data_IF_686693144618
#
_entry.id   IF_686693144618
#
_cell.length_a   1.000
_cell.length_b   1.000
_cell.length_c   1.000
_cell.angle_alpha   90.00
_cell.angle_beta   90.00
_cell.angle_gamma   90.00
#
_symmetry.space_group_name_H-M   'P 1'
#
loop_
_entity.id
_entity.type
_entity.pdbx_description
1 polymer ?
#
# COMPACT_ATOMS: atom_id res chain seq x y z
N UNK A 1 4.80 -9.74 3.05
CA UNK A 1 4.69 -8.07 4.32
C UNK A 1 3.10 -8.21 3.82
N UNK A 2 2.46 -7.48 5.19
CA UNK A 2 1.15 -7.10 4.87
C UNK A 2 0.95 -5.89 5.15
N UNK A 3 -0.10 -4.69 4.57
CA UNK A 3 0.19 -3.69 4.27
C UNK A 3 -1.21 -3.46 4.67
N UNK A 4 -1.73 -2.63 6.07
CA UNK A 4 -3.12 -2.69 6.26
C UNK A 4 -3.04 -0.76 7.00
N UNK A 5 -3.34 0.28 5.98
CA UNK A 5 -3.61 1.90 6.11
C UNK A 5 -4.35 2.10 7.04
N UNK A 6 -4.26 2.54 8.41
CA UNK A 6 -5.29 2.96 8.93
C UNK A 6 -4.93 4.51 9.14
N UNK A 7 -6.28 5.03 8.49
CA UNK A 7 -5.97 6.85 8.08
C UNK A 7 -6.40 7.48 9.54
N UNK A 8 -7.41 7.04 10.17
CA UNK A 8 -8.12 7.75 11.47
C UNK A 8 -8.57 9.07 10.39
N UNK A 9 -8.12 10.43 10.84
CA UNK A 9 -9.06 11.31 10.50
C UNK A 9 -8.17 11.61 8.71
N UNK A 10 -6.82 11.44 8.73
CA UNK A 10 -6.39 11.48 7.50
C UNK A 10 -6.51 11.04 6.12
N UNK A 11 -6.58 12.01 5.18
CA UNK A 11 -7.04 12.08 4.11
C UNK A 11 -5.67 11.23 3.19
N UNK A 12 -4.28 11.46 3.62
CA UNK A 12 -3.22 10.99 2.81
C UNK A 12 -2.33 10.09 3.65
N UNK A 13 -1.34 9.27 3.30
CA UNK A 13 -0.76 8.61 4.15
C UNK A 13 0.23 8.16 2.62
N UNK A 14 1.75 9.12 3.16
CA UNK A 14 2.87 9.24 2.10
C UNK A 14 3.83 8.43 3.22
N UNK A 15 4.12 6.71 3.07
CA UNK A 15 5.70 6.11 3.40
C UNK A 15 6.70 5.76 3.11
N UNK A 16 8.08 5.57 3.12
CA UNK A 16 8.94 4.68 2.60
C UNK A 16 9.19 3.48 3.87
N UNK A 17 9.49 2.38 3.84
CA UNK A 17 9.13 1.86 4.68
C UNK A 17 10.93 0.49 4.34
N UNK A 18 11.82 0.85 4.76
CA UNK A 18 12.83 -0.11 4.58
C UNK A 18 12.58 -1.54 4.69
N UNK A 19 12.99 -2.55 3.46
CA UNK A 19 13.18 -3.79 3.85
C UNK A 19 14.35 -4.48 3.49
N UNK A 20 14.89 -5.27 3.39
CA UNK A 20 16.30 -5.95 3.28
C UNK A 20 16.28 -6.19 1.92
N UNK A 21 15.43 -6.62 1.09
CA UNK A 21 15.27 -6.37 0.05
C UNK A 21 14.93 -5.35 -1.34
N UNK A 22 14.44 -4.07 -0.64
CA UNK A 22 14.73 -2.47 -0.69
C UNK A 22 13.50 -1.89 -0.20
N UNK A 23 13.36 -1.04 -0.64
CA UNK A 23 12.32 0.18 0.28
C UNK A 23 11.09 -0.31 -0.44
N UNK A 24 9.73 -0.16 0.56
CA UNK A 24 8.62 -0.20 -0.13
C UNK A 24 7.87 1.30 0.40
N UNK A 25 7.82 2.11 -0.95
CA UNK A 25 7.30 3.09 -0.92
C UNK A 25 6.07 3.12 -1.20
N UNK A 26 5.17 4.02 -0.77
CA UNK A 26 3.74 4.12 -0.64
C UNK A 26 3.38 5.27 -0.58
N UNK A 27 2.17 5.95 -1.37
CA UNK A 27 1.27 7.32 -1.36
C UNK A 27 0.03 6.82 -1.58
N UNK A 28 -0.75 6.78 -0.55
CA UNK A 28 -2.24 6.28 -0.73
C UNK A 28 -2.72 7.85 0.07
N UNK A 29 -4.43 7.85 -0.53
CA UNK A 29 -5.69 8.74 -0.34
C UNK A 29 -6.61 8.21 -0.29
N UNK A 30 -7.01 8.32 0.78
CA UNK A 30 -8.63 8.11 1.32
C UNK A 30 -9.43 8.68 0.42
N UNK A 31 -10.43 8.36 0.20
CA UNK A 31 -11.47 9.06 -0.46
C UNK A 31 -12.71 7.97 0.01
N UNK A 32 -13.63 8.63 1.29
CA UNK A 32 -14.68 7.91 2.00
C UNK A 32 -14.75 6.76 2.40
N UNK A 33 -14.74 5.79 1.80
CA UNK A 33 -14.23 4.57 1.92
C UNK A 33 -13.28 4.00 0.83
N UNK A 34 -13.04 4.61 -0.07
CA UNK A 34 -12.00 4.09 -1.38
C UNK A 34 -10.80 4.51 -0.62
N UNK A 35 -9.97 3.60 -1.37
CA UNK A 35 -8.34 3.64 -1.34
C UNK A 35 -7.96 3.93 -2.48
N UNK A 36 -7.30 5.07 -3.05
CA UNK A 36 -6.45 5.01 -3.78
C UNK A 36 -5.09 5.31 -3.73
N UNK A 37 -3.92 5.03 -4.71
CA UNK A 37 -2.75 5.93 -4.50
C UNK A 37 -1.52 4.79 -5.37
N UNK A 38 -0.54 4.50 -5.03
CA UNK A 38 0.80 4.00 -5.52
C UNK A 38 1.47 3.54 -4.63
N UNK A 39 1.55 2.05 -5.02
CA UNK A 39 2.79 1.09 -3.93
C UNK A 39 3.94 0.80 -5.09
N UNK A 40 5.20 1.04 -4.50
CA UNK A 40 6.05 0.09 -5.09
C UNK A 40 6.85 -0.89 -4.15
N UNK A 41 6.31 -2.66 -4.27
CA UNK A 41 7.09 -3.67 -3.63
C UNK A 41 8.40 -3.95 -4.30
N UNK A 42 9.65 -3.79 -3.72
CA UNK A 42 11.12 -4.35 -3.97
C UNK A 42 10.74 -6.19 -4.96
N UNK A 43 11.69 -6.40 -5.71
CA UNK A 43 11.37 -7.49 -6.11
C UNK A 43 11.93 -8.99 -5.03
N UNK A 44 11.25 -10.24 -5.20
CA UNK A 44 11.69 -10.96 -4.23
C UNK A 44 10.49 -11.12 -2.90
N UNK A 45 9.47 -10.26 -3.12
CA UNK A 45 9.06 -10.05 -1.46
C UNK A 45 7.40 -10.55 -1.93
N UNK A 46 6.54 -11.05 -1.58
CA UNK A 46 4.87 -11.19 -1.68
C UNK A 46 4.59 -9.84 -0.56
N UNK A 47 3.72 -9.54 -1.14
CA UNK A 47 3.04 -8.28 -0.21
C UNK A 47 1.41 -8.39 -0.61
N UNK A 48 1.03 -7.95 0.43
CA UNK A 48 -0.94 -8.22 0.56
C UNK A 48 -1.25 -6.88 1.11
N UNK A 49 -2.34 -6.01 0.12
CA UNK A 49 -3.02 -5.23 0.85
C UNK A 49 -3.96 -5.28 1.64
N UNK A 50 -4.37 -4.98 2.41
CA UNK A 50 -5.75 -5.13 3.10
C UNK A 50 -6.66 -3.59 3.62
N UNK A 51 -7.48 -3.31 3.06
CA UNK A 51 -8.32 -2.03 2.97
C UNK A 51 -10.04 -2.75 3.06
N UNK A 52 -10.60 -2.37 4.26
CA UNK A 52 -12.32 -2.60 4.27
C UNK A 52 -12.39 -3.92 4.13
N UNK A 53 -11.83 -4.83 4.79
CA UNK A 53 -12.03 -6.15 4.88
C UNK A 53 -11.40 -7.29 3.25
N UNK A 54 -11.54 -6.42 2.11
CA UNK A 54 -10.58 -6.73 1.32
C UNK A 54 -9.36 -6.92 1.29
N UNK A 55 -8.98 -7.97 0.68
CA UNK A 55 -7.38 -8.62 0.24
C UNK A 55 -6.90 -8.49 -0.64
N UNK A 56 -5.88 -7.50 -1.32
CA UNK A 56 -5.17 -7.42 -2.94
C UNK A 56 -4.00 -8.15 -2.80
N UNK A 57 -3.23 -9.23 -3.93
CA UNK A 57 -2.10 -9.35 -3.58
C UNK A 57 -1.63 -8.21 -4.44
N UNK A 58 -0.01 -7.79 -3.71
CA UNK A 58 0.31 -7.02 -4.89
C UNK A 58 1.93 -7.65 -5.71
N UNK A 59 1.60 -7.00 -6.49
CA UNK A 59 2.98 -7.51 -7.60
C UNK A 59 4.44 -6.76 -7.21
N UNK A 60 5.57 -6.96 -7.92
CA UNK A 60 6.41 -6.29 -7.65
C UNK A 60 6.37 -5.27 -8.78
N UNK A 61 7.30 -4.16 -8.46
CA UNK A 61 7.59 -3.07 -8.82
C UNK A 61 6.48 -2.12 -8.42
N UNK A 62 6.70 -0.87 -9.13
CA UNK A 62 5.37 0.40 -8.72
C UNK A 62 4.06 -0.10 -9.57
N UNK A 63 2.91 0.01 -8.71
CA UNK A 63 1.67 -0.36 -9.10
C UNK A 63 0.86 0.84 -8.95
N UNK A 64 -0.13 1.06 -9.61
CA UNK A 64 -1.83 1.53 -8.51
C UNK A 64 -2.83 1.11 -8.04
N UNK A 65 -3.02 1.23 -7.20
CA UNK A 65 -4.33 0.56 -6.55
C UNK A 65 -5.46 1.51 -6.13
N UNK A 66 -6.43 0.80 -6.69
CA UNK A 66 -8.08 1.74 -6.38
C UNK A 66 -8.92 0.80 -5.72
N UNK A 67 -9.64 0.63 -4.49
CA UNK A 67 -10.67 -0.40 -3.68
C UNK A 67 -11.52 0.38 -3.17
#
# INVERSE_FOLDING_TARGET
VEIAPFFGELKKITAVYPHHSGNIELEFYRDKVELKGKISIPKGMEAVLKWNGKKIKLTTGQQEVKI
#
